data_IF_291181623110
#
_entry.id   IF_291181623110
#
_cell.length_a   1.000
_cell.length_b   1.000
_cell.length_c   1.000
_cell.angle_alpha   90.00
_cell.angle_beta   90.00
_cell.angle_gamma   90.00
#
_symmetry.space_group_name_H-M   'P 1'
#
loop_
_entity.id
_entity.type
_entity.pdbx_description
1 polymer ?
#
# COMPACT_ATOMS: atom_id res chain seq x y z
N UNK A 1 -88.70 -76.25 3.25
CA UNK A 1 -89.09 -75.12 1.84
C UNK A 1 -87.00 -74.99 1.93
N UNK A 2 -87.24 -74.10 0.64
CA UNK A 2 -85.97 -73.23 0.46
C UNK A 2 -84.47 -73.46 1.22
N UNK A 3 -83.40 -74.08 0.30
CA UNK A 3 -82.32 -74.12 0.77
C UNK A 3 -81.42 -72.87 0.23
N UNK A 4 -80.85 -71.77 1.16
CA UNK A 4 -80.39 -70.65 1.31
C UNK A 4 -78.83 -70.79 0.60
N UNK A 5 -78.42 -70.65 -0.53
CA UNK A 5 -76.92 -70.86 -0.50
C UNK A 5 -76.03 -69.80 -0.19
N UNK A 6 -75.19 -70.09 0.11
CA UNK A 6 -74.54 -68.45 1.01
C UNK A 6 -73.18 -68.59 -0.18
N UNK A 7 -73.43 -68.21 -1.18
CA UNK A 7 -71.84 -67.58 -1.81
C UNK A 7 -71.27 -66.80 -1.44
N UNK A 8 -69.93 -67.09 -1.47
CA UNK A 8 -68.64 -66.20 -1.10
C UNK A 8 -68.78 -65.04 -2.32
N UNK A 9 -69.19 -63.65 -2.12
CA UNK A 9 -68.57 -62.76 -2.67
C UNK A 9 -67.52 -62.16 -2.21
N UNK A 10 -66.72 -62.20 -3.06
CA UNK A 10 -65.40 -61.48 -3.11
C UNK A 10 -65.45 -59.96 -3.64
N UNK A 11 -65.51 -59.23 -2.71
CA UNK A 11 -65.94 -57.49 -2.67
C UNK A 11 -64.46 -57.18 -3.47
N UNK A 12 -64.26 -56.61 -4.45
CA UNK A 12 -63.22 -55.62 -4.86
C UNK A 12 -63.08 -54.70 -4.40
N UNK A 13 -62.06 -53.85 -4.25
CA UNK A 13 -61.77 -52.81 -3.38
C UNK A 13 -61.76 -51.63 -4.64
N UNK A 14 -62.06 -50.28 -4.25
CA UNK A 14 -62.45 -49.71 -5.18
C UNK A 14 -61.17 -48.92 -5.81
N UNK A 15 -60.70 -48.78 -7.03
CA UNK A 15 -59.75 -48.10 -7.72
C UNK A 15 -59.20 -46.53 -7.10
N UNK A 16 -59.85 -46.10 -6.37
CA UNK A 16 -59.66 -44.93 -5.74
C UNK A 16 -58.75 -44.89 -4.94
N UNK A 17 -59.35 -46.16 -3.91
CA UNK A 17 -58.59 -45.72 -2.38
C UNK A 17 -57.17 -46.60 -2.41
N UNK A 18 -56.63 -47.58 -3.49
CA UNK A 18 -55.11 -47.75 -3.98
C UNK A 18 -54.35 -46.77 -3.80
N UNK A 19 -55.02 -45.63 -4.97
CA UNK A 19 -54.30 -44.47 -5.52
C UNK A 19 -54.27 -43.61 -4.70
N UNK A 20 -55.19 -43.27 -2.73
CA UNK A 20 -54.82 -42.54 -2.33
C UNK A 20 -53.79 -43.48 -1.40
N UNK A 21 -53.87 -44.81 -0.92
CA UNK A 21 -52.93 -45.34 -0.14
C UNK A 21 -51.45 -44.94 -1.10
N UNK A 22 -50.99 -44.95 -1.99
CA UNK A 22 -50.25 -45.01 -3.12
C UNK A 22 -49.80 -43.04 -3.01
N UNK A 23 -50.36 -42.27 -2.59
CA UNK A 23 -50.24 -41.04 -2.47
C UNK A 23 -49.80 -40.46 -0.63
N UNK A 24 -50.57 -41.28 0.28
CA UNK A 24 -49.84 -41.35 1.65
C UNK A 24 -48.14 -42.45 1.24
N UNK A 25 -48.44 -42.72 1.27
CA UNK A 25 -47.09 -43.39 1.07
C UNK A 25 -46.05 -42.77 0.36
N UNK A 26 -46.47 -42.05 -1.32
CA UNK A 26 -45.26 -40.85 -1.49
C UNK A 26 -45.03 -39.97 -0.30
N UNK A 27 -46.04 -39.73 0.31
CA UNK A 27 -45.90 -38.36 0.95
C UNK A 27 -44.65 -38.53 2.34
N UNK A 28 -45.42 -40.01 2.67
CA UNK A 28 -44.53 -40.30 3.83
C UNK A 28 -43.25 -40.53 3.83
N UNK A 29 -42.92 -41.25 2.69
CA UNK A 29 -41.18 -41.29 2.00
C UNK A 29 -40.56 -39.97 1.85
N UNK A 30 -41.31 -38.77 0.94
CA UNK A 30 -40.86 -37.44 0.36
C UNK A 30 -40.80 -37.08 2.21
N UNK A 31 -41.72 -36.91 3.65
CA UNK A 31 -41.60 -36.47 4.70
C UNK A 31 -40.02 -36.82 5.04
N UNK A 32 -39.58 -38.35 4.80
CA UNK A 32 -38.40 -38.89 5.36
C UNK A 32 -37.06 -38.43 4.81
N UNK A 33 -37.50 -38.27 3.37
CA UNK A 33 -36.07 -37.84 2.90
C UNK A 33 -35.92 -36.35 2.92
N UNK A 34 -36.60 -35.32 3.30
CA UNK A 34 -36.83 -33.93 3.53
C UNK A 34 -36.12 -33.69 4.94
N UNK A 35 -36.55 -34.83 5.78
CA UNK A 35 -35.96 -35.00 7.35
C UNK A 35 -34.66 -35.50 7.52
N UNK A 36 -33.76 -36.49 6.55
CA UNK A 36 -32.62 -37.40 6.40
C UNK A 36 -31.36 -35.89 5.86
N UNK A 37 -32.55 -35.43 5.02
CA UNK A 37 -31.47 -34.09 4.07
C UNK A 37 -31.26 -33.16 4.73
N UNK A 38 -32.34 -32.32 5.79
CA UNK A 38 -32.30 -31.77 7.04
C UNK A 38 -31.07 -32.17 7.90
N UNK A 39 -31.35 -33.37 8.22
CA UNK A 39 -29.91 -33.75 9.36
C UNK A 39 -28.67 -33.73 8.31
N UNK A 40 -28.56 -34.18 7.58
CA UNK A 40 -27.16 -34.04 6.90
C UNK A 40 -26.60 -32.68 6.37
N UNK A 41 -27.57 -31.21 6.66
CA UNK A 41 -27.49 -30.35 6.48
C UNK A 41 -26.93 -29.76 7.38
N UNK A 42 -27.96 -29.88 8.53
CA UNK A 42 -27.65 -29.46 9.86
C UNK A 42 -25.92 -29.64 10.24
N UNK A 43 -25.61 -31.24 10.51
CA UNK A 43 -24.24 -31.63 10.45
C UNK A 43 -23.03 -31.19 9.38
N UNK A 44 -23.40 -31.07 8.07
CA UNK A 44 -22.53 -30.07 7.30
C UNK A 44 -22.32 -28.76 8.28
N UNK A 45 -23.30 -28.02 8.74
CA UNK A 45 -22.94 -26.74 9.02
C UNK A 45 -22.33 -27.16 10.30
N UNK A 46 -22.35 -27.44 11.32
CA UNK A 46 -21.89 -28.07 12.36
C UNK A 46 -20.35 -28.28 12.42
N UNK A 47 -19.96 -29.16 11.19
CA UNK A 47 -18.42 -29.49 10.11
C UNK A 47 -17.84 -28.05 9.79
N UNK A 48 -18.58 -27.29 9.16
CA UNK A 48 -18.20 -25.84 8.95
C UNK A 48 -17.48 -24.76 10.08
N UNK A 49 -18.73 -24.79 10.86
CA UNK A 49 -18.55 -24.05 12.25
C UNK A 49 -17.59 -24.39 12.80
N UNK A 50 -17.03 -25.86 13.22
CA UNK A 50 -15.69 -26.49 14.15
C UNK A 50 -14.69 -25.98 13.80
N UNK A 51 -14.55 -26.18 12.01
CA UNK A 51 -13.69 -25.72 11.15
C UNK A 51 -13.13 -24.20 11.14
N UNK A 52 -14.11 -23.04 11.18
CA UNK A 52 -13.74 -21.97 11.24
C UNK A 52 -13.33 -21.66 12.16
N UNK A 53 -14.08 -22.12 13.94
CA UNK A 53 -13.22 -22.04 14.68
C UNK A 53 -11.80 -22.30 14.75
N UNK A 54 -11.70 -23.70 14.85
CA UNK A 54 -10.14 -23.91 14.58
C UNK A 54 -9.26 -22.82 13.70
N UNK A 55 -9.89 -22.44 12.58
CA UNK A 55 -8.67 -21.55 11.79
C UNK A 55 -8.77 -19.82 12.39
N UNK A 56 -10.10 -19.47 13.31
CA UNK A 56 -10.00 -17.89 13.73
C UNK A 56 -8.84 -18.53 14.84
N UNK A 57 -8.42 -19.77 15.54
CA UNK A 57 -7.72 -19.97 16.67
C UNK A 57 -6.69 -19.86 16.24
N UNK A 58 -6.26 -20.92 14.86
CA UNK A 58 -4.85 -20.45 14.05
C UNK A 58 -4.75 -19.13 13.81
N UNK A 59 -5.41 -18.08 13.62
CA UNK A 59 -5.00 -16.97 13.28
C UNK A 59 -4.85 -16.13 14.57
N UNK A 60 -5.10 -16.20 15.68
CA UNK A 60 -5.40 -15.69 17.02
C UNK A 60 -3.88 -15.91 17.30
N UNK A 61 -3.63 -17.26 17.44
CA UNK A 61 -2.19 -17.80 17.71
C UNK A 61 -1.29 -17.17 16.70
N UNK A 62 -0.97 -17.26 15.24
CA UNK A 62 0.12 -16.28 14.50
C UNK A 62 0.15 -15.36 14.62
N UNK A 63 -1.12 -13.80 15.32
CA UNK A 63 -1.22 -12.81 15.80
C UNK A 63 0.26 -12.49 17.05
N UNK A 64 -0.37 -13.70 18.19
CA UNK A 64 0.36 -13.55 19.18
C UNK A 64 1.83 -13.41 18.79
N UNK A 65 2.15 -15.05 17.98
CA UNK A 65 3.67 -15.15 17.58
C UNK A 65 3.92 -14.00 16.87
N UNK A 66 3.14 -13.21 15.99
CA UNK A 66 4.00 -12.51 15.30
C UNK A 66 4.10 -10.85 16.05
N UNK A 67 3.40 -10.76 17.00
CA UNK A 67 3.56 -9.75 17.96
C UNK A 67 4.64 -10.26 19.09
N UNK A 68 5.01 -11.31 19.60
CA UNK A 68 6.22 -11.60 20.05
C UNK A 68 7.90 -11.51 19.21
N UNK A 69 7.57 -12.05 17.98
CA UNK A 69 8.63 -12.25 16.58
C UNK A 69 8.80 -10.54 16.84
N UNK A 70 7.94 -9.41 16.35
CA UNK A 70 8.21 -8.14 16.97
C UNK A 70 9.17 -7.57 17.90
N UNK A 71 8.84 -8.12 19.60
CA UNK A 71 9.15 -7.79 20.00
C UNK A 71 10.71 -7.92 20.68
N UNK A 72 10.71 -9.43 19.87
CA UNK A 72 11.89 -9.71 19.73
C UNK A 72 13.10 -9.52 18.94
N UNK A 73 12.58 -8.75 17.39
CA UNK A 73 13.21 -8.26 17.06
C UNK A 73 13.39 -6.84 17.68
N UNK A 74 12.78 -6.12 17.76
CA UNK A 74 12.80 -4.62 18.77
C UNK A 74 14.06 -4.82 20.20
N UNK A 75 14.03 -5.52 20.52
CA UNK A 75 14.83 -6.15 21.44
C UNK A 75 16.64 -6.48 20.51
N UNK A 76 16.67 -6.92 19.80
CA UNK A 76 17.53 -7.23 18.98
C UNK A 76 18.61 -6.10 18.16
N UNK A 77 17.19 -5.17 17.88
CA UNK A 77 17.71 -4.24 17.36
C UNK A 77 18.43 -3.51 18.57
N UNK A 78 17.74 -3.11 19.91
CA UNK A 78 18.33 -2.33 20.67
C UNK A 78 19.71 -3.00 20.97
N UNK A 79 19.99 -3.91 21.69
CA UNK A 79 21.22 -4.64 22.06
C UNK A 79 22.07 -4.23 21.11
N UNK A 80 21.79 -4.42 19.39
CA UNK A 80 22.68 -4.01 18.18
C UNK A 80 23.41 -2.71 18.46
N UNK A 81 22.01 -1.49 18.72
CA UNK A 81 22.65 -0.30 19.24
C UNK A 81 23.55 -0.43 20.20
N UNK A 82 23.40 -0.93 21.35
CA UNK A 82 24.33 -0.46 22.50
C UNK A 82 26.03 -0.98 22.17
N UNK A 83 25.94 -2.46 21.54
CA UNK A 83 27.23 -2.77 20.96
C UNK A 83 27.96 -1.57 19.74
N UNK A 84 26.84 -1.05 19.10
CA UNK A 84 27.42 -0.18 18.31
C UNK A 84 28.29 0.95 18.73
N UNK A 85 27.47 1.36 20.28
CA UNK A 85 27.95 2.46 21.04
C UNK A 85 28.91 2.33 21.66
N UNK A 86 29.15 1.10 22.03
CA UNK A 86 30.75 0.62 22.26
C UNK A 86 31.63 0.67 21.57
N UNK A 87 31.41 0.09 20.42
CA UNK A 87 32.30 0.34 19.17
C UNK A 87 32.54 1.55 18.99
N UNK A 88 31.61 3.01 19.03
CA UNK A 88 31.84 4.34 18.63
C UNK A 88 32.63 5.06 20.21
N UNK A 89 32.74 4.21 21.38
CA UNK A 89 33.05 5.37 22.23
C UNK A 89 34.76 4.75 22.14
N UNK A 90 35.59 4.44 21.42
CA UNK A 90 36.64 3.62 21.11
C UNK A 90 37.01 4.67 20.22
N UNK A 91 36.04 4.98 18.80
CA UNK A 91 36.34 6.03 17.39
C UNK A 91 36.33 7.26 17.87
N UNK A 92 35.81 8.12 18.69
CA UNK A 92 35.32 8.89 19.14
C UNK A 92 36.42 9.56 19.15
N UNK A 93 37.67 8.95 19.79
CA UNK A 93 38.85 9.27 20.33
C UNK A 93 39.77 9.84 19.61
N UNK A 94 40.21 9.60 18.12
CA UNK A 94 40.43 10.04 16.83
C UNK A 94 40.24 10.96 15.89
N UNK A 95 38.88 11.60 15.74
CA UNK A 95 38.54 12.67 15.03
C UNK A 95 38.36 14.30 15.92
N UNK A 96 38.48 14.13 16.74
CA UNK A 96 38.47 15.58 17.03
C UNK A 96 40.27 16.32 17.43
N UNK A 97 40.87 15.71 16.64
CA UNK A 97 42.14 16.39 16.64
C UNK A 97 42.70 17.22 15.27
N UNK A 98 41.81 17.94 14.92
CA UNK A 98 42.18 18.68 12.75
C UNK A 98 41.09 20.30 13.59
N UNK A 99 40.35 20.21 14.23
CA UNK A 99 39.91 21.63 13.97
C UNK A 99 39.89 22.72 15.18
N UNK A 100 40.91 22.94 16.22
CA UNK A 100 40.82 24.13 16.84
C UNK A 100 42.37 24.55 17.49
N UNK A 101 42.68 25.50 16.46
CA UNK A 101 44.10 26.05 17.45
C UNK A 101 43.98 27.76 17.58
N UNK A 102 44.31 28.50 19.04
CA UNK A 102 43.99 29.34 20.06
C UNK A 102 42.34 29.46 20.07
N UNK A 103 41.95 29.68 21.16
CA UNK A 103 42.82 30.50 22.55
C UNK A 103 41.90 29.99 23.63
N UNK A 104 43.49 30.05 24.79
CA UNK A 104 43.34 29.18 25.85
C UNK A 104 42.01 29.98 27.06
N UNK A 105 41.96 29.33 27.85
CA UNK A 105 41.54 29.51 29.39
C UNK A 105 40.56 30.41 29.50
N UNK A 106 39.32 29.56 30.80
CA UNK A 106 39.75 29.45 31.75
C UNK A 106 38.72 28.40 32.50
N UNK A 107 38.89 27.90 34.03
CA UNK A 107 39.02 26.51 34.56
C UNK A 107 37.93 26.64 35.19
N UNK A 108 37.97 25.27 35.52
CA UNK A 108 36.93 24.37 37.22
C UNK A 108 35.27 25.21 36.70
N UNK A 109 34.71 23.95 37.22
CA UNK A 109 34.69 22.52 37.54
C UNK A 109 33.30 21.89 38.67
N UNK A 110 32.89 21.04 38.20
CA UNK A 110 32.52 20.13 39.34
C UNK A 110 31.58 18.87 38.91
N UNK A 111 31.88 17.46 38.51
CA UNK A 111 30.99 16.54 38.62
C UNK A 111 30.40 16.29 39.77
N UNK A 112 28.77 15.44 39.49
CA UNK A 112 28.16 14.75 40.28
C UNK A 112 27.75 13.52 39.13
N UNK A 113 27.98 12.47 39.57
CA UNK A 113 27.35 10.56 38.78
C UNK A 113 25.98 10.08 39.59
N UNK A 114 25.28 9.61 38.57
CA UNK A 114 24.78 8.39 38.83
C UNK A 114 23.14 8.37 40.18
N UNK A 115 22.46 8.61 39.80
CA UNK A 115 21.33 7.21 40.19
C UNK A 115 20.52 6.64 39.06
N UNK A 116 20.49 5.80 39.05
CA UNK A 116 19.23 4.98 38.31
C UNK A 116 18.34 4.08 39.40
N UNK A 117 17.08 3.83 39.01
CA UNK A 117 15.90 3.16 39.80
C UNK A 117 14.64 3.63 39.73
N UNK A 118 13.79 2.27 38.53
CA UNK A 118 12.39 2.13 39.20
C UNK A 118 11.62 2.95 38.13
N UNK A 119 10.98 2.63 37.09
CA UNK A 119 9.81 1.77 36.98
C UNK A 119 8.96 2.00 37.56
N UNK A 120 7.47 2.56 37.24
CA UNK A 120 5.87 1.42 37.39
C UNK A 120 5.41 2.18 36.23
N UNK A 121 4.29 0.66 35.60
CA UNK A 121 3.62 0.81 34.37
C UNK A 121 2.19 1.61 34.65
N UNK A 122 2.16 2.25 33.15
CA UNK A 122 0.75 2.83 32.67
C UNK A 122 0.17 1.76 32.06
N UNK A 123 -1.45 1.75 32.44
CA UNK A 123 -2.53 1.47 31.89
C UNK A 123 -2.99 2.37 30.56
N UNK A 124 -2.95 1.39 29.94
CA UNK A 124 -3.30 1.58 28.32
C UNK A 124 -4.57 1.41 28.33
N UNK A 125 -5.27 1.92 28.30
CA UNK A 125 -7.23 2.20 27.97
C UNK A 125 -7.37 2.06 26.47
N UNK A 126 -7.74 0.91 26.21
CA UNK A 126 -8.51 0.74 24.62
C UNK A 126 -9.16 1.78 24.18
N UNK A 127 -8.73 2.28 23.26
CA UNK A 127 -9.66 3.06 22.15
C UNK A 127 -9.95 2.71 20.84
N UNK A 128 -11.03 2.15 20.49
CA UNK A 128 -11.39 1.69 18.86
C UNK A 128 -10.70 3.14 18.01
N UNK A 129 -10.34 2.50 16.64
CA UNK A 129 -10.86 3.15 15.74
C UNK A 129 -10.61 2.04 14.00
N UNK A 130 -11.84 1.27 13.42
CA UNK A 130 -11.42 0.41 12.65
C UNK A 130 -10.36 1.03 10.47
N UNK A 131 -9.87 -0.50 10.80
CA UNK A 131 -9.59 -0.33 9.65
C UNK A 131 -10.19 -1.86 9.14
N UNK A 132 -10.54 -1.63 7.73
CA UNK A 132 -11.39 -1.63 7.17
C UNK A 132 -10.92 -3.18 5.84
N UNK A 133 -10.49 -4.04 6.50
CA UNK A 133 -9.75 -5.51 5.36
C UNK A 133 -11.48 -6.01 5.17
N UNK A 134 -11.72 -5.47 3.81
CA UNK A 134 -13.36 -6.46 3.07
C UNK A 134 -12.98 -8.01 2.81
N UNK A 135 -13.11 -8.62 3.41
CA UNK A 135 -12.98 -9.94 3.29
C UNK A 135 -13.51 -10.29 1.80
N UNK A 136 -12.91 -10.91 0.90
CA UNK A 136 -13.47 -11.65 -0.32
C UNK A 136 -14.17 -12.76 0.07
N UNK A 137 -15.13 -13.24 0.66
CA UNK A 137 -15.71 -14.64 0.71
C UNK A 137 -15.92 -14.88 -0.95
N UNK A 138 -15.56 -16.21 -1.12
CA UNK A 138 -15.65 -17.20 -1.83
C UNK A 138 -17.00 -17.31 -2.35
N UNK A 139 -18.06 -16.79 -3.10
CA UNK A 139 -19.29 -17.28 -3.39
C UNK A 139 -18.95 -18.07 -4.76
N UNK A 140 -19.61 -19.20 -4.80
CA UNK A 140 -19.76 -19.91 -5.93
C UNK A 140 -20.66 -19.93 -6.95
N UNK A 141 -20.09 -18.85 -7.85
CA UNK A 141 -20.73 -18.70 -9.06
C UNK A 141 -21.05 -19.85 -9.65
N UNK A 142 -22.69 -20.20 -9.96
CA UNK A 142 -23.05 -21.01 -10.85
C UNK A 142 -22.63 -20.26 -12.56
N UNK A 143 -21.96 -20.36 -13.15
CA UNK A 143 -21.46 -19.80 -14.57
C UNK A 143 -23.39 -19.94 -15.38
N UNK A 144 -24.09 -18.82 -15.02
CA UNK A 144 -24.67 -18.60 -16.51
C UNK A 144 -23.96 -17.62 -17.43
N UNK A 145 -24.47 -18.11 -18.49
CA UNK A 145 -24.01 -17.41 -19.86
C UNK A 145 -23.93 -15.99 -19.55
N UNK A 146 -23.26 -15.27 -19.61
CA UNK A 146 -23.22 -13.50 -19.19
C UNK A 146 -23.54 -13.06 -21.16
N UNK A 147 -24.32 -12.66 -21.29
CA UNK A 147 -24.74 -11.91 -22.42
C UNK A 147 -23.76 -11.11 -22.57
N UNK A 148 -23.35 -10.45 -23.79
CA UNK A 148 -22.57 -9.39 -23.85
C UNK A 148 -23.11 -8.33 -23.66
N UNK A 149 -22.23 -7.38 -23.44
CA UNK A 149 -22.55 -5.65 -22.53
C UNK A 149 -21.67 -4.60 -23.25
N UNK A 150 -22.49 -4.02 -23.65
CA UNK A 150 -22.21 -2.58 -23.81
C UNK A 150 -21.23 -1.72 -22.41
N UNK A 151 -20.31 -1.15 -22.29
CA UNK A 151 -19.62 -1.04 -21.49
C UNK A 151 -20.14 0.80 -21.05
N UNK A 152 -20.38 1.36 -19.62
CA UNK A 152 -20.68 2.46 -19.78
C UNK A 152 -19.86 3.64 -19.56
N UNK A 153 -20.50 4.70 -20.37
CA UNK A 153 -19.58 5.69 -20.87
C UNK A 153 -18.23 6.48 -20.23
N UNK A 154 -16.91 6.80 -20.43
CA UNK A 154 -16.42 7.11 -19.75
C UNK A 154 -16.78 8.52 -18.90
N UNK A 155 -16.15 8.97 -17.80
CA UNK A 155 -16.73 10.53 -17.17
C UNK A 155 -16.19 11.28 -18.06
N UNK A 156 -17.13 12.20 -18.79
CA UNK A 156 -16.81 13.31 -19.25
C UNK A 156 -16.02 14.37 -18.80
N UNK A 157 -14.25 14.42 -19.72
CA UNK A 157 -13.88 15.82 -19.03
C UNK A 157 -14.34 17.15 -18.97
N UNK A 158 -14.11 17.78 -18.17
CA UNK A 158 -14.51 19.28 -17.49
C UNK A 158 -14.62 20.19 -19.31
N UNK A 159 -14.86 20.28 -19.61
CA UNK A 159 -15.48 21.13 -20.90
C UNK A 159 -14.94 22.35 -20.51
N UNK A 160 -14.94 23.54 -20.49
CA UNK A 160 -14.34 25.07 -20.84
C UNK A 160 -14.78 25.48 -21.97
N UNK A 161 -15.88 26.08 -22.37
CA UNK A 161 -16.38 26.26 -23.63
C UNK A 161 -15.21 27.49 -24.24
N UNK A 162 -14.86 27.22 -25.14
CA UNK A 162 -13.69 28.30 -26.02
C UNK A 162 -14.02 27.90 -27.43
N UNK A 163 -13.84 29.07 -28.88
CA UNK A 163 -14.65 28.84 -29.96
C UNK A 163 -13.99 28.71 -30.85
N UNK A 164 -14.20 28.39 -31.92
CA UNK A 164 -13.48 27.61 -33.18
C UNK A 164 -12.77 29.00 -33.64
N UNK A 165 -11.93 28.75 -34.86
CA UNK A 165 -11.29 29.00 -35.78
C UNK A 165 -10.54 27.96 -36.52
N UNK A 166 -10.62 28.27 -38.47
CA UNK A 166 -10.22 27.50 -38.86
C UNK A 166 -9.34 28.13 -39.97
N UNK A 167 -8.12 27.99 -40.22
CA UNK A 167 -7.40 28.27 -41.44
C UNK A 167 -6.49 27.09 -42.09
N UNK A 168 -6.97 26.74 -43.62
CA UNK A 168 -5.75 26.08 -44.09
C UNK A 168 -5.07 26.60 -45.31
N UNK A 169 -3.66 26.61 -45.30
CA UNK A 169 -2.78 26.50 -46.71
C UNK A 169 -1.76 25.76 -46.74
N UNK A 170 -1.37 25.48 -47.62
CA UNK A 170 -0.81 24.15 -48.19
C UNK A 170 0.89 23.70 -48.23
N UNK A 171 1.38 22.92 -48.83
CA UNK A 171 2.78 22.57 -48.60
C UNK A 171 3.22 22.61 -49.43
N UNK A 172 5.08 22.58 -48.90
CA UNK A 172 5.94 22.41 -50.17
C UNK A 172 6.98 20.67 -49.91
N UNK A 173 7.36 20.28 -50.91
CA UNK A 173 8.05 19.43 -50.69
C UNK A 173 9.26 19.20 -51.32
N UNK A 174 10.66 18.61 -50.70
CA UNK A 174 11.63 18.12 -51.46
C UNK A 174 12.17 17.65 -50.76
N UNK A 175 12.13 15.74 -50.89
CA UNK A 175 13.14 14.92 -51.31
C UNK A 175 14.27 14.46 -50.33
N UNK A 176 14.92 13.55 -49.04
CA UNK A 176 15.84 13.06 -49.06
C UNK A 176 15.69 11.82 -48.37
N UNK A 177 16.03 10.57 -48.76
CA UNK A 177 16.00 9.64 -47.57
C UNK A 177 16.95 8.65 -48.26
N UNK A 178 17.22 7.45 -47.40
CA UNK A 178 18.17 7.14 -46.32
C UNK A 178 19.84 6.96 -46.58
N UNK A 179 20.63 6.74 -45.89
CA UNK A 179 21.80 5.51 -45.13
C UNK A 179 21.06 4.94 -44.52
N UNK A 180 21.82 3.55 -44.83
CA UNK A 180 21.50 2.51 -44.17
C UNK A 180 22.05 2.04 -42.57
N UNK A 181 21.36 1.32 -41.65
CA UNK A 181 22.00 1.38 -40.72
C UNK A 181 23.19 0.18 -40.57
N UNK A 182 24.22 0.13 -39.34
CA UNK A 182 25.64 -0.59 -39.56
C UNK A 182 24.88 -1.98 -39.26
N UNK A 183 25.47 -2.55 -39.77
CA UNK A 183 25.48 -4.42 -39.06
C UNK A 183 25.69 -4.82 -37.79
N UNK A 184 24.76 -6.07 -37.32
CA UNK A 184 24.33 -5.86 -35.60
C UNK A 184 26.28 -7.30 -35.63
N UNK A 185 27.34 -7.00 -34.91
CA UNK A 185 28.30 -7.56 -34.45
C UNK A 185 27.62 -9.17 -33.64
N UNK A 186 28.44 -10.28 -34.22
CA UNK A 186 28.17 -11.47 -33.89
C UNK A 186 28.45 -12.35 -32.04
N UNK A 187 27.31 -13.14 -31.56
CA UNK A 187 28.07 -13.35 -30.58
C UNK A 187 29.15 -14.37 -30.32
N UNK A 188 29.85 -14.05 -29.15
CA UNK A 188 30.78 -15.27 -29.09
C UNK A 188 30.28 -16.29 -28.13
N UNK A 189 30.33 -17.75 -28.18
CA UNK A 189 29.93 -18.93 -27.69
C UNK A 189 31.28 -18.54 -26.41
N UNK A 190 30.39 -18.85 -25.27
CA UNK A 190 31.28 -19.95 -23.68
C UNK A 190 32.63 -19.24 -23.79
N UNK A 191 32.98 -18.80 -23.27
CA UNK A 191 34.74 -19.39 -21.73
C UNK A 191 35.82 -17.78 -21.99
N UNK A 192 36.19 -18.19 -20.79
CA UNK A 192 37.77 -18.08 -20.46
C UNK A 192 37.40 -16.58 -19.35
N UNK A 193 38.59 -16.39 -18.37
CA UNK A 193 38.81 -15.31 -17.11
C UNK A 193 39.70 -14.96 -17.57
N UNK A 194 39.55 -13.50 -17.53
CA UNK A 194 40.36 -12.73 -16.06
C UNK A 194 40.75 -11.35 -16.69
N UNK A 195 41.02 -10.03 -15.47
CA UNK A 195 41.30 -10.36 -14.80
C UNK A 195 40.86 -8.49 -14.43
N UNK A 196 40.51 -7.85 -12.64
CA UNK A 196 40.75 -6.07 -12.40
C UNK A 196 39.39 -6.01 -12.55
N UNK A 197 39.31 -4.80 -11.43
CA UNK A 197 39.62 -4.43 -10.15
C UNK A 197 38.93 -3.74 -9.21
N UNK A 198 38.52 -4.00 -8.06
CA UNK A 198 37.71 -3.01 -7.24
C UNK A 198 36.45 -4.02 -6.50
N UNK A 199 36.43 -3.62 -5.26
CA UNK A 199 36.41 -4.15 -3.83
C UNK A 199 35.36 -5.45 -3.93
N UNK A 200 35.15 -7.16 -4.02
CA UNK A 200 34.94 -8.19 -3.92
C UNK A 200 34.24 -9.20 -3.10
N UNK A 201 33.59 -8.89 -2.34
CA UNK A 201 32.26 -9.40 -2.06
C UNK A 201 31.60 -10.39 -2.46
N UNK A 202 32.61 -11.89 -2.83
CA UNK A 202 31.65 -12.29 -3.52
C UNK A 202 30.39 -12.93 -2.82
N UNK A 203 29.55 -13.25 -3.21
CA UNK A 203 28.42 -14.15 -2.76
C UNK A 203 29.20 -15.61 -2.98
N UNK A 204 28.86 -16.25 -1.67
CA UNK A 204 29.53 -17.80 -1.47
C UNK A 204 28.00 -18.63 -1.45
N UNK A 205 27.78 -19.06 -2.30
CA UNK A 205 26.11 -19.76 -2.16
C UNK A 205 26.39 -20.93 -1.35
N UNK A 206 27.59 -21.51 -0.91
CA UNK A 206 27.45 -22.69 0.23
C UNK A 206 27.01 -22.19 1.52
N UNK A 207 27.16 -20.96 1.70
CA UNK A 207 26.34 -20.05 2.88
C UNK A 207 25.03 -20.35 2.52
N UNK A 208 24.12 -19.88 1.44
CA UNK A 208 23.05 -20.26 1.33
C UNK A 208 22.54 -21.66 1.12
N UNK A 209 23.26 -22.68 0.94
CA UNK A 209 23.14 -23.71 0.69
C UNK A 209 23.04 -24.27 2.31
N UNK A 210 24.02 -23.77 3.23
CA UNK A 210 24.19 -24.38 4.90
C UNK A 210 23.28 -23.75 5.63
N UNK A 211 22.89 -22.34 5.45
CA UNK A 211 21.44 -22.12 5.81
C UNK A 211 20.23 -22.80 5.66
N UNK A 212 20.20 -22.88 4.47
CA UNK A 212 19.01 -23.92 4.11
C UNK A 212 19.00 -25.33 4.61
N UNK A 213 20.46 -26.16 4.39
CA UNK A 213 21.33 -27.31 5.10
C UNK A 213 20.24 -27.32 6.55
N UNK A 214 20.59 -26.32 7.58
CA UNK A 214 20.57 -26.50 8.87
C UNK A 214 18.76 -26.03 8.80
N UNK A 215 18.38 -25.19 8.53
CA UNK A 215 16.74 -24.57 8.83
C UNK A 215 15.94 -26.05 7.96
N UNK A 216 16.87 -26.90 7.36
CA UNK A 216 15.43 -27.92 7.14
C UNK A 216 16.14 -29.28 7.96
N UNK A 217 16.63 -29.74 8.64
CA UNK A 217 17.36 -30.73 9.88
C UNK A 217 16.17 -30.41 10.79
N UNK A 218 15.64 -29.41 11.33
CA UNK A 218 14.81 -29.39 12.60
C UNK A 218 13.51 -30.04 12.63
N UNK A 219 13.40 -29.99 10.90
CA UNK A 219 11.62 -30.98 10.63
C UNK A 219 11.32 -32.50 10.34
N UNK A 220 12.51 -33.03 10.64
CA UNK A 220 12.26 -34.45 10.57
C UNK A 220 12.70 -35.34 12.01
N UNK A 221 12.25 -35.37 13.12
CA UNK A 221 11.90 -37.05 13.93
C UNK A 221 10.29 -36.85 13.91
N UNK A 222 9.88 -37.73 12.68
CA UNK A 222 9.34 -39.48 13.32
C UNK A 222 9.08 -40.11 12.42
N UNK A 223 9.27 -41.53 12.63
CA UNK A 223 8.70 -42.77 11.51
C UNK A 223 9.23 -42.68 10.09
N UNK A 224 10.30 -43.41 9.78
CA UNK A 224 10.62 -44.13 8.74
C UNK A 224 10.27 -45.71 8.81
N UNK A 225 9.79 -46.12 7.89
CA UNK A 225 9.34 -47.71 7.75
C UNK A 225 8.37 -48.53 7.83
N UNK A 226 7.31 -48.54 6.71
CA UNK A 226 5.83 -49.47 6.79
C UNK A 226 5.43 -49.44 5.55
N UNK A 227 5.35 -51.01 5.04
CA UNK A 227 4.65 -51.20 3.64
C UNK A 227 3.49 -51.13 3.53
N UNK A 228 2.80 -49.83 2.57
CA UNK A 228 1.43 -50.21 2.53
C UNK A 228 0.78 -48.93 1.82
N UNK A 229 0.17 -48.75 0.77
CA UNK A 229 -1.08 -47.97 0.16
C UNK A 229 -0.21 -46.44 -0.15
N UNK A 230 -0.54 -46.32 -1.62
CA UNK A 230 -0.35 -44.73 -1.90
C UNK A 230 -1.36 -43.94 -1.22
N UNK A 231 -0.63 -42.98 -0.89
CA UNK A 231 -1.85 -41.88 -0.43
C UNK A 231 -2.41 -41.33 -1.29
N UNK A 232 -3.64 -41.58 -1.20
CA UNK A 232 -4.57 -40.46 -1.83
C UNK A 232 -5.02 -39.19 -1.60
N UNK A 233 -4.36 -38.69 -0.52
CA UNK A 233 -4.32 -37.51 0.02
C UNK A 233 -4.20 -36.37 -0.95
N UNK A 234 -2.68 -36.53 -1.65
CA UNK A 234 -2.28 -35.96 -2.86
C UNK A 234 -2.68 -35.79 -3.78
N UNK A 235 -3.22 -36.28 -4.39
CA UNK A 235 -4.05 -36.78 -5.48
C UNK A 235 -5.09 -36.00 -6.05
N UNK A 236 -5.99 -35.78 -5.01
CA UNK A 236 -7.42 -35.39 -5.00
C UNK A 236 -7.14 -33.53 -5.19
N UNK A 237 -5.74 -33.09 -4.47
CA UNK A 237 -5.26 -31.65 -4.05
C UNK A 237 -5.30 -31.47 -5.23
N UNK A 238 -4.07 -32.16 -6.10
CA UNK A 238 -3.38 -31.87 -7.46
C UNK A 238 -4.83 -31.96 -8.50
N UNK A 239 -5.20 -32.88 -8.27
CA UNK A 239 -6.81 -32.39 -9.20
C UNK A 239 -7.77 -31.63 -9.32
N UNK A 240 -8.19 -31.31 -7.65
CA UNK A 240 -8.54 -30.13 -8.04
C UNK A 240 -8.02 -28.96 -8.14
N UNK A 241 -6.48 -28.51 -8.34
CA UNK A 241 -5.62 -27.41 -8.53
C UNK A 241 -5.62 -27.49 -9.90
N UNK A 242 -5.51 -28.85 -10.77
CA UNK A 242 -5.93 -28.60 -12.37
C UNK A 242 -6.78 -28.50 -12.63
N UNK A 243 -7.98 -28.87 -11.99
CA UNK A 243 -9.55 -28.35 -12.31
C UNK A 243 -9.73 -26.81 -12.27
N UNK A 244 -9.06 -26.54 -11.37
CA UNK A 244 -9.13 -25.23 -11.11
C UNK A 244 -8.41 -23.95 -11.88
N UNK A 245 -7.54 -25.10 -12.08
CA UNK A 245 -6.49 -23.74 -13.72
C UNK A 245 -7.29 -24.05 -14.63
N UNK A 246 -8.16 -25.28 -15.42
CA UNK A 246 -8.76 -25.49 -16.25
C UNK A 246 -9.92 -24.64 -16.10
N UNK A 247 -10.36 -24.76 -15.36
CA UNK A 247 -11.45 -23.63 -15.39
C UNK A 247 -11.44 -22.63 -15.11
N UNK A 248 -10.92 -21.85 -14.89
CA UNK A 248 -9.75 -20.27 -15.05
C UNK A 248 -9.33 -20.14 -16.18
N UNK A 249 -8.37 -21.04 -16.84
CA UNK A 249 -8.20 -21.09 -18.47
C UNK A 249 -9.57 -21.22 -19.70
N UNK A 250 -10.49 -21.81 -19.47
CA UNK A 250 -11.74 -22.17 -19.53
C UNK A 250 -12.54 -20.89 -19.60
N UNK A 251 -12.79 -20.16 -18.47
CA UNK A 251 -13.60 -19.06 -18.66
C UNK A 251 -13.09 -17.54 -19.14
N UNK A 252 -10.96 -17.81 -18.53
CA UNK A 252 -10.43 -16.67 -19.72
C UNK A 252 -10.89 -16.90 -21.21
N UNK A 253 -10.77 -18.12 -21.78
CA UNK A 253 -11.02 -18.26 -23.46
C UNK A 253 -12.20 -18.00 -23.41
N UNK A 254 -13.77 -17.94 -22.60
CA UNK A 254 -14.63 -17.52 -22.94
C UNK A 254 -14.92 -16.06 -22.84
N UNK A 255 -14.16 -15.48 -22.12
CA UNK A 255 -14.26 -13.62 -21.89
C UNK A 255 -13.62 -13.68 -23.32
N UNK A 256 -12.15 -13.82 -23.74
CA UNK A 256 -11.70 -13.51 -25.16
C UNK A 256 -12.59 -13.94 -25.99
N UNK A 257 -13.29 -14.95 -26.39
CA UNK A 257 -14.41 -14.98 -27.30
C UNK A 257 -15.74 -14.14 -27.09
N UNK A 258 -16.35 -13.91 -25.92
CA UNK A 258 -17.57 -13.42 -25.36
C UNK A 258 -17.06 -11.72 -25.62
N UNK A 259 -16.16 -11.19 -24.63
CA UNK A 259 -16.42 -9.69 -24.60
C UNK A 259 -15.28 -9.09 -25.07
N UNK A 260 -15.04 -9.47 -26.88
CA UNK A 260 -14.39 -8.97 -27.88
C UNK A 260 -15.32 -7.58 -28.29
N UNK A 261 -16.20 -7.20 -28.21
CA UNK A 261 -16.61 -5.69 -28.52
C UNK A 261 -16.01 -4.85 -27.33
N UNK A 262 -16.91 -5.25 -26.41
CA UNK A 262 -16.25 -4.70 -24.97
C UNK A 262 -15.02 -4.20 -24.91
N UNK A 263 -13.97 -5.42 -25.57
CA UNK A 263 -12.58 -4.51 -25.14
C UNK A 263 -11.77 -3.86 -26.35
N UNK A 264 -12.50 -4.11 -27.55
CA UNK A 264 -12.45 -3.42 -28.42
C UNK A 264 -12.64 -1.64 -28.12
N UNK A 265 -13.71 -1.87 -28.07
CA UNK A 265 -14.60 -0.43 -27.32
C UNK A 265 -13.17 0.40 -26.43
N UNK A 266 -12.78 -1.04 -25.19
CA UNK A 266 -11.89 -0.12 -24.13
C UNK A 266 -10.76 0.38 -24.80
N UNK A 267 -10.38 -0.41 -26.15
CA UNK A 267 -9.54 -0.13 -26.47
C UNK A 267 -9.20 1.25 -27.12
N UNK A 268 -10.16 1.52 -28.07
CA UNK A 268 -10.57 3.20 -28.29
C UNK A 268 -10.61 3.79 -27.61
N UNK A 269 -11.42 4.10 -26.68
CA UNK A 269 -11.81 4.97 -25.70
C UNK A 269 -10.20 5.07 -25.03
N UNK A 270 -9.52 4.12 -24.67
CA UNK A 270 -7.49 4.30 -23.97
C UNK A 270 -6.65 4.83 -24.95
N UNK A 271 -7.06 4.60 -26.30
CA UNK A 271 -6.40 5.47 -27.62
C UNK A 271 -6.86 6.44 -27.80
N UNK A 272 -7.92 6.50 -27.88
CA UNK A 272 -8.12 8.37 -28.05
C UNK A 272 -8.51 9.21 -26.62
N UNK A 273 -7.98 8.54 -25.61
CA UNK A 273 -8.19 9.52 -24.72
C UNK A 273 -6.71 10.51 -24.52
N UNK A 274 -7.06 11.81 -23.96
CA UNK A 274 -6.11 12.90 -24.35
C UNK A 274 -6.49 13.56 -23.35
N UNK A 275 -5.96 14.34 -22.26
CA UNK A 275 -6.38 15.20 -21.14
C UNK A 275 -5.93 16.10 -20.79
N UNK A 276 -6.13 17.29 -20.43
CA UNK A 276 -5.63 18.41 -20.10
C UNK A 276 -5.48 18.49 -18.52
N UNK A 277 -6.31 18.31 -17.66
CA UNK A 277 -6.29 18.28 -16.53
C UNK A 277 -6.01 16.54 -16.23
N UNK A 278 -4.66 16.60 -14.83
CA UNK A 278 -4.84 14.91 -14.00
C UNK A 278 -5.83 14.49 -13.40
N UNK A 279 -7.06 15.49 -12.57
CA UNK A 279 -8.09 14.51 -12.36
C UNK A 279 -8.95 14.01 -12.77
N UNK A 280 -9.07 14.69 -14.29
CA UNK A 280 -9.93 14.13 -15.16
C UNK A 280 -9.24 12.40 -15.77
N UNK A 281 -7.69 12.06 -15.76
CA UNK A 281 -7.00 10.95 -15.55
C UNK A 281 -7.26 10.34 -14.61
N UNK A 282 -7.20 10.43 -13.22
CA UNK A 282 -7.60 9.92 -12.10
C UNK A 282 -9.10 9.19 -12.34
N UNK A 283 -9.93 10.24 -12.87
CA UNK A 283 -11.32 9.68 -12.94
C UNK A 283 -11.76 8.58 -14.11
N UNK A 284 -11.13 8.69 -15.05
CA UNK A 284 -10.63 7.84 -16.25
C UNK A 284 -10.10 6.47 -16.21
N UNK A 285 -8.76 6.61 -14.99
CA UNK A 285 -8.41 5.35 -14.92
C UNK A 285 -8.93 4.60 -13.95
N UNK A 286 -9.87 5.10 -13.15
CA UNK A 286 -10.60 4.38 -12.27
C UNK A 286 -11.54 4.08 -12.93
N UNK A 287 -12.52 4.61 -13.60
CA UNK A 287 -13.62 3.77 -14.40
C UNK A 287 -12.83 2.70 -15.65
N UNK A 288 -12.01 3.02 -15.88
CA UNK A 288 -11.43 1.65 -16.66
C UNK A 288 -10.79 0.78 -15.69
N UNK A 289 -10.43 0.93 -14.64
CA UNK A 289 -9.84 -0.74 -13.70
C UNK A 289 -11.46 -1.20 -13.20
N UNK A 290 -12.32 -0.18 -13.01
CA UNK A 290 -13.67 -1.03 -12.94
C UNK A 290 -14.65 -1.90 -13.68
N UNK A 291 -14.39 -1.19 -15.14
CA UNK A 291 -14.80 -2.14 -16.14
C UNK A 291 -13.97 -2.93 -16.52
N UNK A 292 -12.47 -3.01 -16.18
CA UNK A 292 -11.49 -4.59 -16.44
C UNK A 292 -11.91 -5.24 -15.39
N UNK A 293 -12.24 -4.98 -14.07
CA UNK A 293 -12.57 -5.91 -12.95
C UNK A 293 -13.77 -7.09 -13.29
N UNK A 294 -14.92 -6.69 -14.50
CA UNK A 294 -15.32 -7.53 -15.20
C UNK A 294 -15.07 -8.78 -15.49
N UNK A 295 -13.72 -8.69 -15.98
CA UNK A 295 -13.09 -10.20 -16.93
C UNK A 295 -12.48 -10.95 -15.62
N UNK A 296 -12.30 -11.89 -15.67
CA UNK A 296 -11.88 -12.96 -15.27
C UNK A 296 -10.79 -13.22 -14.94
N UNK A 297 -9.62 -12.46 -15.72
CA UNK A 297 -8.57 -12.40 -15.22
C UNK A 297 -7.71 -11.18 -16.61
N UNK A 298 -7.73 -10.03 -16.33
CA UNK A 298 -7.54 -8.77 -16.90
C UNK A 298 -5.90 -9.31 -17.86
N UNK A 299 -5.40 -9.77 -17.32
CA UNK A 299 -3.54 -9.93 -18.03
C UNK A 299 -3.68 -10.90 -18.93
N UNK A 300 -4.58 -11.82 -18.63
CA UNK A 300 -4.77 -13.44 -19.51
C UNK A 300 -5.70 -13.15 -20.74
N UNK A 301 -6.82 -12.69 -20.43
CA UNK A 301 -7.67 -11.92 -21.44
C UNK A 301 -7.29 -10.55 -22.54
N UNK A 302 -6.80 -10.04 -21.93
CA UNK A 302 -6.05 -8.15 -22.82
C UNK A 302 -5.03 -8.92 -23.37
N UNK A 303 -3.96 -9.82 -23.11
CA UNK A 303 -2.93 -10.22 -24.42
C UNK A 303 -3.30 -10.70 -25.43
N UNK A 304 -4.59 -10.92 -25.84
CA UNK A 304 -5.42 -11.76 -26.76
C UNK A 304 -5.77 -10.71 -27.74
N UNK A 305 -6.03 -9.37 -27.40
CA UNK A 305 -5.69 -8.00 -28.60
C UNK A 305 -4.63 -7.19 -28.55
N UNK A 306 -4.66 -6.26 -29.19
CA UNK A 306 -3.77 -5.48 -29.65
C UNK A 306 -3.67 -4.02 -28.08
N UNK A 307 -3.71 -4.54 -26.75
CA UNK A 307 -3.94 -3.80 -26.11
C UNK A 307 -3.01 -2.51 -25.81
N UNK A 308 -3.30 -0.97 -25.80
CA UNK A 308 -2.11 -0.45 -25.84
C UNK A 308 -1.53 0.01 -24.59
N UNK A 309 -0.71 -1.02 -23.74
CA UNK A 309 -0.23 -1.76 -22.54
C UNK A 309 0.85 -0.06 -22.22
N UNK A 310 1.30 -0.10 -23.02
CA UNK A 310 2.31 1.47 -23.14
C UNK A 310 1.87 2.58 -22.69
N UNK A 311 0.40 2.81 -23.01
CA UNK A 311 -0.31 4.07 -22.90
C UNK A 311 -1.27 4.02 -21.34
N UNK A 312 -1.79 2.45 -21.35
CA UNK A 312 -2.27 2.24 -20.26
C UNK A 312 -1.37 2.37 -18.88
N UNK A 313 -0.27 1.87 -18.90
CA UNK A 313 0.82 1.94 -17.73
C UNK A 313 1.14 3.33 -17.30
N UNK A 314 1.36 3.89 -18.59
CA UNK A 314 1.54 5.87 -18.74
C UNK A 314 1.09 6.59 -17.85
N UNK A 315 -0.90 6.27 -18.18
CA UNK A 315 -1.87 6.58 -17.32
C UNK A 315 -1.61 6.10 -15.38
N UNK A 316 -1.76 4.90 -15.65
CA UNK A 316 -1.58 4.11 -14.37
C UNK A 316 -0.44 4.85 -13.42
N UNK A 317 0.90 5.02 -13.83
CA UNK A 317 2.20 5.57 -13.50
C UNK A 317 1.87 7.09 -13.08
N UNK A 318 1.43 7.63 -13.61
CA UNK A 318 1.04 9.02 -13.77
C UNK A 318 -0.36 9.52 -12.78
N UNK A 319 -1.36 8.50 -12.69
CA UNK A 319 -2.49 8.42 -11.67
C UNK A 319 -1.80 8.26 -10.23
N UNK A 320 -0.63 7.03 -10.04
CA UNK A 320 -0.08 6.72 -8.83
C UNK A 320 0.92 8.09 -8.28
N UNK A 321 1.68 8.26 -9.15
CA UNK A 321 2.84 9.44 -8.87
C UNK A 321 1.54 10.59 -8.22
N UNK A 322 0.59 10.88 -9.27
CA UNK A 322 -0.41 12.37 -8.45
C UNK A 322 -1.18 11.85 -7.05
N UNK A 323 -1.34 11.19 -6.88
CA UNK A 323 -1.72 10.72 -5.47
C UNK A 323 -1.42 10.50 -4.52
N UNK A 324 -0.10 9.98 -4.92
CA UNK A 324 0.79 9.73 -3.76
C UNK A 324 1.55 11.39 -3.13
N UNK A 325 1.77 12.09 -4.10
CA UNK A 325 2.01 13.68 -4.20
C UNK A 325 0.67 14.50 -3.31
N UNK A 326 -0.33 14.02 -3.81
CA UNK A 326 -1.62 14.88 -3.41
C UNK A 326 -1.60 14.25 -1.47
N UNK A 327 -1.81 12.73 -1.55
CA UNK A 327 -1.28 12.29 0.22
C UNK A 327 -0.68 13.05 0.77
N UNK A 328 0.68 13.27 0.54
CA UNK A 328 2.06 14.03 1.35
C UNK A 328 1.45 15.38 1.41
N UNK A 329 0.96 16.40 0.59
CA UNK A 329 0.53 17.55 0.35
C UNK A 329 -0.34 17.65 1.24
N UNK A 330 -1.34 16.85 1.83
CA UNK A 330 -2.55 16.85 2.04
C UNK A 330 -2.16 16.48 3.43
N UNK A 331 -1.50 15.20 4.03
CA UNK A 331 -0.94 15.04 5.45
C UNK A 331 -0.27 16.19 5.74
N UNK A 332 0.50 17.22 5.11
CA UNK A 332 0.83 18.53 6.01
C UNK A 332 -0.06 19.43 5.72
N UNK A 333 -0.81 19.88 5.09
CA UNK A 333 -1.83 20.98 4.87
C UNK A 333 -2.82 20.88 6.03
N UNK A 334 -2.97 19.35 6.58
CA UNK A 334 -4.71 19.00 6.86
C UNK A 334 -3.78 18.53 8.97
N UNK A 335 -2.73 18.67 8.78
CA UNK A 335 -1.86 18.53 10.26
C UNK A 335 -2.18 19.81 10.74
N UNK A 336 -2.86 19.08 12.25
CA UNK A 336 -3.78 20.62 12.92
C UNK A 336 -2.88 19.52 14.44
N UNK A 337 -2.89 21.05 15.30
CA UNK A 337 -1.84 20.23 16.63
C UNK A 337 -3.37 20.44 17.44
N UNK A 338 -3.35 18.97 18.18
CA UNK A 338 -4.16 19.01 19.11
C UNK A 338 -3.92 19.44 20.36
N UNK A 339 -3.59 21.22 20.45
CA UNK A 339 -3.10 21.51 21.86
C UNK A 339 -3.57 20.86 23.25
N UNK A 340 -4.61 20.22 23.40
CA UNK A 340 -4.68 19.72 24.51
C UNK A 340 -4.18 18.75 24.80
N UNK A 341 -3.44 17.79 23.99
CA UNK A 341 -3.33 16.46 24.02
C UNK A 341 -1.58 16.09 23.46
N UNK A 342 -1.17 16.87 22.44
CA UNK A 342 -0.01 16.85 22.56
C UNK A 342 0.82 17.67 22.64
N UNK A 343 2.31 17.02 23.96
CA UNK A 343 3.58 17.90 24.30
C UNK A 343 4.40 18.09 23.03
N UNK A 344 4.16 19.86 23.61
CA UNK A 344 5.19 20.72 22.20
C UNK A 344 6.11 19.94 21.29
N UNK A 345 6.50 19.43 21.93
CA UNK A 345 8.47 18.47 21.30
C UNK A 345 7.76 17.49 20.17
N UNK A 346 6.80 16.62 20.85
CA UNK A 346 6.44 16.01 20.21
C UNK A 346 5.27 16.52 18.81
N UNK A 347 4.83 17.07 18.76
CA UNK A 347 3.99 17.89 17.52
C UNK A 347 5.32 18.37 16.38
N UNK A 348 6.59 18.99 17.24
CA UNK A 348 7.56 19.72 16.46
C UNK A 348 8.14 18.69 15.33
N UNK A 349 8.59 18.00 16.34
CA UNK A 349 8.97 16.47 15.69
C UNK A 349 7.96 15.80 14.62
N UNK A 350 6.78 15.37 15.13
CA UNK A 350 6.07 15.23 13.69
C UNK A 350 6.10 16.59 12.31
N UNK A 351 6.20 17.32 12.63
CA UNK A 351 6.28 18.88 11.56
C UNK A 351 7.47 18.43 11.15
N UNK A 352 8.69 17.95 11.63
CA UNK A 352 9.69 17.53 10.91
C UNK A 352 10.01 16.90 9.93
N UNK A 353 9.33 15.74 10.50
CA UNK A 353 8.98 14.43 9.46
C UNK A 353 8.30 14.84 8.32
N UNK A 354 7.20 15.13 8.47
CA UNK A 354 6.07 15.85 7.41
C UNK A 354 7.27 16.58 6.36
N UNK A 355 8.31 17.40 6.91
CA UNK A 355 9.13 18.31 5.92
C UNK A 355 10.10 17.33 5.00
N UNK A 356 10.66 16.63 6.03
CA UNK A 356 11.45 15.53 5.55
C UNK A 356 10.37 14.70 4.18
N UNK A 357 9.03 14.12 4.43
CA UNK A 357 8.37 13.72 3.60
C UNK A 357 8.39 14.70 2.39
N UNK A 358 8.02 15.55 3.01
CA UNK A 358 7.95 16.87 1.54
C UNK A 358 9.30 17.20 0.55
N UNK A 359 10.08 17.55 1.00
CA UNK A 359 11.90 17.58 0.37
C UNK A 359 11.56 15.86 -0.39
N UNK A 360 11.38 14.70 0.12
CA UNK A 360 11.68 13.83 -0.57
C UNK A 360 10.39 13.60 -1.44
N UNK A 361 9.35 13.72 -0.92
CA UNK A 361 8.20 13.83 -2.20
C UNK A 361 8.41 14.40 -3.74
N UNK A 362 9.28 15.99 -3.43
CA UNK A 362 9.57 16.78 -4.22
C UNK A 362 11.13 16.54 -5.30
N UNK A 363 11.81 16.12 -4.40
CA UNK A 363 13.17 14.85 -4.84
C UNK A 363 12.73 14.24 -6.37
N UNK A 364 11.15 13.25 -5.40
CA UNK A 364 10.89 12.05 -6.49
C UNK A 364 10.23 12.50 -7.79
N UNK A 365 9.24 13.53 -7.28
CA UNK A 365 9.22 14.20 -8.40
C UNK A 365 9.90 14.99 -9.26
N UNK A 366 10.98 15.80 -8.94
CA UNK A 366 11.84 15.94 -10.42
C UNK A 366 12.09 14.85 -10.72
N UNK A 367 13.04 13.90 -10.23
CA UNK A 367 13.25 12.47 -10.73
C UNK A 367 12.70 12.43 -11.81
N UNK A 368 11.24 11.59 -11.55
CA UNK A 368 10.08 11.15 -11.95
C UNK A 368 9.65 11.92 -13.56
N UNK A 369 9.92 13.35 -13.46
CA UNK A 369 9.80 14.20 -14.60
C UNK A 369 10.80 14.16 -15.60
N UNK A 370 12.00 14.07 -14.96
CA UNK A 370 13.16 14.05 -15.67
C UNK A 370 13.05 12.91 -16.96
N UNK A 371 12.78 11.83 -16.61
CA UNK A 371 12.52 10.50 -16.95
C UNK A 371 10.94 10.43 -17.82
N UNK A 372 10.05 10.71 -17.39
CA UNK A 372 8.55 10.42 -18.18
C UNK A 372 8.15 11.67 -18.53
N UNK A 373 8.54 12.96 -18.76
CA UNK A 373 7.57 13.82 -19.28
C UNK A 373 7.80 13.87 -20.92
N UNK A 374 8.52 12.98 -21.23
CA UNK A 374 8.77 12.83 -23.11
C UNK A 374 7.73 11.46 -22.90
N UNK A 375 7.29 10.82 -22.61
CA UNK A 375 6.18 9.42 -22.13
C UNK A 375 5.43 10.02 -22.10
N UNK A 376 4.93 11.31 -21.34
CA UNK A 376 3.77 11.67 -21.47
C UNK A 376 3.09 12.19 -21.98
N UNK A 377 4.30 13.28 -22.51
CA UNK A 377 3.46 14.31 -23.89
C UNK A 377 3.15 13.33 -25.36
N UNK A 378 3.95 12.18 -25.27
CA UNK A 378 3.35 11.03 -26.52
C UNK A 378 2.18 10.41 -26.31
N UNK A 379 1.76 10.76 -25.01
CA UNK A 379 0.53 9.93 -24.47
C UNK A 379 -0.72 10.59 -24.57
N UNK A 380 -0.71 12.27 -24.56
CA UNK A 380 -1.46 13.48 -24.42
C UNK A 380 -1.92 13.31 -22.59
N UNK A 381 -1.01 12.94 -21.68
CA UNK A 381 -1.10 12.81 -20.34
C UNK A 381 -0.92 13.93 -19.92
N UNK A 382 -1.39 14.94 -18.94
CA UNK A 382 -0.86 16.43 -18.54
C UNK A 382 0.50 16.27 -17.55
N UNK A 383 1.32 17.07 -17.47
CA UNK A 383 2.48 17.24 -17.13
C UNK A 383 2.93 18.43 -15.97
N UNK A 384 1.90 19.17 -16.09
CA UNK A 384 1.53 20.75 -15.14
C UNK A 384 1.48 20.37 -13.81
N UNK A 385 1.06 18.78 -13.34
CA UNK A 385 0.76 18.58 -11.83
C UNK A 385 2.31 17.80 -11.42
N UNK A 386 3.25 17.75 -12.55
CA UNK A 386 4.86 17.60 -11.92
C UNK A 386 5.63 18.77 -11.88
N UNK A 387 4.65 19.97 -11.30
CA UNK A 387 5.59 21.27 -10.83
C UNK A 387 5.18 21.28 -8.99
N UNK A 388 6.90 21.29 -8.22
CA UNK A 388 6.73 21.55 -7.21
C UNK A 388 6.08 22.13 -5.75
N UNK A 389 5.29 23.28 -6.68
CA UNK A 389 4.55 24.40 -6.11
C UNK A 389 3.68 23.74 -5.22
N UNK A 390 2.94 22.86 -5.31
CA UNK A 390 1.99 22.57 -4.41
C UNK A 390 2.56 21.92 -3.25
N UNK A 391 4.02 20.90 -3.49
CA UNK A 391 4.81 20.55 -2.42
C UNK A 391 5.26 21.95 -1.30
N UNK A 392 6.10 22.95 -2.25
CA UNK A 392 6.27 24.34 -1.80
C UNK A 392 6.11 24.80 -1.24
N UNK A 393 3.69 24.92 -1.08
CA UNK A 393 3.25 25.28 -0.83
C UNK A 393 2.65 24.70 0.00
N UNK A 394 2.65 23.56 0.74
CA UNK A 394 2.50 22.96 1.71
C UNK A 394 3.43 22.79 2.81
N UNK A 395 4.97 23.03 2.64
CA UNK A 395 5.59 23.06 3.24
C UNK A 395 5.94 24.80 3.91
N UNK A 396 5.75 25.68 3.36
CA UNK A 396 5.54 27.08 2.90
C UNK A 396 4.51 27.12 4.80
N UNK A 397 2.83 26.57 4.14
CA UNK A 397 2.07 26.31 5.53
C UNK A 397 2.11 25.74 6.55
N UNK A 398 3.27 24.16 6.51
CA UNK A 398 3.66 23.84 7.53
C UNK A 398 4.79 24.68 8.56
N UNK A 399 5.17 25.61 7.85
CA UNK A 399 6.21 26.51 8.84
C UNK A 399 5.42 27.54 9.40
N UNK A 400 4.52 27.99 9.15
CA UNK A 400 3.81 28.79 9.31
C UNK A 400 3.26 27.94 10.99
N UNK A 401 2.53 26.94 10.93
CA UNK A 401 1.82 26.62 11.83
C UNK A 401 3.02 26.22 12.93
N UNK A 402 4.50 25.55 12.47
CA UNK A 402 5.35 25.13 12.98
C UNK A 402 5.73 26.81 14.31
N UNK A 403 6.02 28.04 13.11
CA UNK A 403 6.53 29.11 14.30
C UNK A 403 5.44 29.40 15.27
N UNK A 404 3.68 29.45 14.64
CA UNK A 404 2.78 29.47 15.24
C UNK A 404 2.60 28.47 17.08
N UNK A 405 3.20 27.08 16.52
CA UNK A 405 3.25 26.27 17.77
C UNK A 405 4.33 26.82 19.01
N UNK A 406 5.39 27.17 18.43
CA UNK A 406 6.44 27.35 19.02
C UNK A 406 6.07 28.75 20.05
N UNK A 407 5.60 30.01 19.09
CA UNK A 407 5.45 30.88 19.42
C UNK A 407 4.07 31.29 20.54
N UNK A 408 3.28 30.02 20.75
CA UNK A 408 2.73 29.55 21.45
C UNK A 408 3.07 28.92 22.82
N UNK A 409 4.00 27.96 22.68
CA UNK A 409 4.92 27.60 23.44
C UNK A 409 5.55 28.44 24.28
N UNK A 410 6.26 29.53 23.79
CA UNK A 410 6.94 30.62 24.65
C UNK A 410 6.13 31.60 25.40
N UNK A 411 4.92 31.59 25.59
CA UNK A 411 4.10 32.12 26.40
C UNK A 411 4.28 30.98 27.49
N UNK A 412 4.14 29.76 27.82
CA UNK A 412 3.99 28.97 29.01
C UNK A 412 5.32 28.50 29.01
N UNK A 413 6.65 28.37 28.85
CA UNK A 413 7.54 28.18 28.92
C UNK A 413 8.50 29.57 29.67
N UNK A 414 9.45 28.45 31.26
CA UNK A 414 9.73 29.81 31.50
C UNK A 414 11.01 30.41 31.23
N UNK A 415 11.54 31.48 31.68
CA UNK A 415 12.66 32.18 31.12
C UNK A 415 13.84 31.55 31.24
N UNK A 416 14.90 31.17 30.14
CA UNK A 416 16.03 30.33 30.50
C UNK A 416 16.56 29.85 29.44
N UNK A 417 17.38 28.56 29.14
CA UNK A 417 18.03 27.91 28.34
C UNK A 417 16.93 26.98 27.14
N UNK A 418 15.64 26.90 27.64
CA UNK A 418 14.97 26.33 27.18
C UNK A 418 13.87 27.06 25.71
N UNK A 419 13.60 28.20 26.37
CA UNK A 419 13.37 29.28 25.75
C UNK A 419 14.13 29.61 24.70
N UNK A 420 15.32 29.34 24.49
CA UNK A 420 16.13 29.86 23.95
C UNK A 420 16.41 28.62 22.56
N UNK A 421 16.28 27.95 23.19
CA UNK A 421 16.20 26.42 22.17
C UNK A 421 14.78 26.23 21.24
N UNK A 422 13.82 26.48 21.85
CA UNK A 422 12.69 26.81 21.29
C UNK A 422 12.65 27.54 19.90
N UNK A 423 13.34 28.88 20.13
CA UNK A 423 13.25 29.83 19.17
C UNK A 423 14.39 29.37 18.40
N UNK A 424 15.89 29.05 18.81
CA UNK A 424 16.63 28.10 17.56
C UNK A 424 15.94 27.32 16.80
N UNK A 425 15.01 25.88 17.50
CA UNK A 425 14.66 25.37 16.62
C UNK A 425 13.83 26.00 15.55
N UNK A 426 12.87 26.54 16.26
CA UNK A 426 11.83 27.71 15.08
C UNK A 426 12.68 28.58 14.28
N UNK A 427 13.60 28.90 14.25
CA UNK A 427 14.84 29.69 13.33
C UNK A 427 14.86 29.07 12.16
N UNK A 428 15.73 27.53 12.61
CA UNK A 428 16.50 26.74 11.86
C UNK A 428 14.60 26.14 10.92
N UNK A 429 13.98 25.91 11.54
CA UNK A 429 12.88 25.27 10.88
C UNK A 429 12.53 26.34 9.68
N UNK A 430 12.15 27.30 10.01
CA UNK A 430 11.87 28.80 9.26
C UNK A 430 12.87 28.88 7.82
N UNK A 431 14.00 28.58 8.40
CA UNK A 431 15.32 29.25 7.53
C UNK A 431 15.17 27.47 6.12
N UNK A 432 15.19 26.33 6.86
CA UNK A 432 15.11 25.57 5.93
C UNK A 432 14.19 25.45 4.76
N UNK A 433 12.78 25.27 5.22
CA UNK A 433 11.50 25.65 4.73
C UNK A 433 11.70 27.17 3.66
N UNK A 434 12.34 28.47 3.90
CA UNK A 434 12.66 29.30 3.07
C UNK A 434 13.35 28.69 2.03
N UNK A 435 14.81 28.22 2.35
CA UNK A 435 15.10 27.91 1.27
C UNK A 435 14.99 26.43 0.27
N UNK A 436 14.23 25.53 0.45
CA UNK A 436 13.51 24.62 0.00
C UNK A 436 12.49 25.63 -0.74
N UNK A 437 11.30 26.22 -0.23
CA UNK A 437 10.42 26.61 -0.94
C UNK A 437 10.99 27.75 -2.12
N UNK A 438 11.90 29.22 -1.36
CA UNK A 438 12.51 29.87 -1.96
C UNK A 438 11.66 31.24 -1.82
N UNK A 439 10.95 31.23 -0.66
CA UNK A 439 10.21 32.28 -0.13
C UNK A 439 9.31 31.57 0.73
N UNK A 440 9.09 32.81 1.64
CA UNK A 440 7.33 32.36 2.42
C UNK A 440 5.94 33.42 1.96
N UNK A 441 5.23 32.87 2.16
CA UNK A 441 3.74 34.00 1.77
C UNK A 441 3.30 34.76 3.12
N UNK A 442 2.62 35.63 2.89
CA UNK A 442 2.23 36.76 3.32
C UNK A 442 1.89 36.35 5.04
N UNK A 443 1.23 35.57 5.12
CA UNK A 443 0.92 34.95 6.36
C UNK A 443 1.88 34.12 7.08
N UNK A 444 2.86 33.23 6.54
CA UNK A 444 4.11 32.66 7.03
C UNK A 444 5.24 33.58 7.68
N UNK A 445 5.70 34.68 6.70
CA UNK A 445 6.21 36.01 7.06
C UNK A 445 5.85 36.50 8.22
N UNK A 446 4.26 37.14 8.46
CA UNK A 446 4.18 37.31 9.59
C UNK A 446 3.89 36.47 10.88
N UNK A 447 3.93 35.50 11.12
CA UNK A 447 4.02 34.26 12.02
C UNK A 447 5.94 34.19 12.48
N UNK A 448 6.54 34.42 11.43
CA UNK A 448 7.87 34.87 11.09
C UNK A 448 8.17 36.29 12.12
N UNK A 449 7.52 37.28 11.85
CA UNK A 449 7.83 38.54 12.37
C UNK A 449 7.41 38.07 14.18
N UNK A 450 6.27 37.80 14.39
CA UNK A 450 5.98 37.19 15.75
C UNK A 450 6.83 36.40 16.48
N UNK A 451 7.44 35.43 16.03
CA UNK A 451 8.68 34.62 16.92
C UNK A 451 9.50 35.50 16.54
N UNK A 452 10.28 36.12 15.91
CA UNK A 452 11.35 37.45 15.72
C UNK A 452 10.82 38.03 17.05
N UNK A 453 9.72 38.64 16.97
CA UNK A 453 9.60 39.82 18.60
C UNK A 453 9.62 39.19 19.74
N UNK A 454 9.31 38.13 20.17
CA UNK A 454 9.19 37.08 20.68
C UNK A 454 10.56 36.76 21.52
N UNK A 455 11.78 36.45 20.32
CA UNK A 455 13.08 36.29 20.83
C UNK A 455 13.89 37.63 20.89
N UNK A 456 13.24 38.80 20.60
CA UNK A 456 13.39 40.02 20.96
C UNK A 456 13.34 40.50 22.44
N UNK A 457 11.87 40.10 23.27
CA UNK A 457 11.34 39.94 24.33
C UNK A 457 12.51 38.99 25.17
N UNK A 458 12.82 37.79 24.88
CA UNK A 458 13.73 37.29 25.61
C UNK A 458 14.75 37.65 25.97
N UNK A 459 15.18 37.97 25.00
CA UNK A 459 17.09 38.86 24.78
C UNK A 459 17.09 39.82 25.60
N UNK A 460 15.69 41.23 26.36
CA UNK A 460 15.93 41.80 26.76
C UNK A 460 15.83 41.25 28.43
N UNK A 461 14.33 40.14 28.74
CA UNK A 461 14.75 39.61 30.03
C UNK A 461 15.06 38.88 30.23
N UNK A 462 16.72 38.47 29.69
CA UNK A 462 18.02 37.67 29.99
C UNK A 462 18.78 38.85 30.30
N UNK A 463 18.75 40.02 29.63
CA UNK A 463 19.79 41.53 29.82
C UNK A 463 19.32 42.08 31.42
N UNK A 464 18.10 41.92 31.47
CA UNK A 464 17.36 42.80 32.52
C UNK A 464 17.76 42.03 33.86
N UNK A 465 18.00 40.43 33.67
CA UNK A 465 18.11 39.66 34.93
C UNK A 465 19.44 39.59 34.97
N UNK A 466 20.37 39.93 33.99
CA UNK A 466 21.70 39.72 34.66
C UNK A 466 22.13 41.29 35.09
N UNK A 467 21.46 42.19 35.25
CA UNK A 467 21.91 43.37 35.68
C UNK A 467 21.18 43.74 37.11
N UNK A 468 20.55 42.83 37.87
CA UNK A 468 19.74 42.67 38.89
C UNK A 468 20.07 41.49 40.18
N UNK A 469 21.38 40.49 39.50
CA UNK A 469 22.39 39.97 40.37
C UNK A 469 23.87 40.60 40.44
#
# INVERSE_FOLDING_TARGET
MGKKIFSRLSFSRPKTDIVVEELRDKETRLQKEVRDLKTDKEDELKSKDAKLENFKERIRSLEIENIELKRKRFEEERMMMDDNKLRKTDHCFSQSQRFQGKVSSFRKSNNIALFVGSNNPEKLVSVDNPIHTRSTSLEQVYVRPKVARLPNPPPKPSSTVLLSSALKIPPMAKSSAPPPPPPPPPMPVKGGKAVGGGDKVKRVPEVVGLYHSLMRRDTQQKDSGGVGMLSVGNTRDMIGEIENRSSHLRAIKTDVEVQKEFIEYLRKEVDNAAFTNIEDVVAFMKWLDEELSYLVDERAVLKHFEWPEHKGDALREAVFGYCDLKKVESEAISFSDDHLRQNCGSALKKMQGLLEKLEHGAFHLSRMRESATKKYKTFSIPTNWMLDNGIKGASVKLAMKYMKRVSAELEYVGGGSEREELILQGVKFAFRVHQFAGGFDTETTRAFEELRNKTRSCHMQCQNQQQQN
#
